data_IF_798973601677
#
_entry.id   IF_798973601677
#
_cell.length_a   1.000
_cell.length_b   1.000
_cell.length_c   1.000
_cell.angle_alpha   90.00
_cell.angle_beta   90.00
_cell.angle_gamma   90.00
#
_symmetry.space_group_name_H-M   'P 1'
#
loop_
_entity.id
_entity.type
_entity.pdbx_description
1 polymer ?
#
# COMPACT_ATOMS: atom_id res chain seq x y z
N UNK A 1 0.49 -25.87 -14.09
CA UNK A 1 1.84 -25.44 -13.07
C UNK A 1 1.16 -24.00 -12.95
N UNK A 2 0.37 -23.72 -11.67
CA UNK A 2 0.43 -22.67 -10.81
C UNK A 2 1.97 -22.07 -10.32
N UNK A 3 2.19 -20.87 -11.59
CA UNK A 3 2.89 -20.03 -10.85
C UNK A 3 2.82 -19.47 -9.64
N UNK A 4 3.21 -19.42 -8.83
CA UNK A 4 3.39 -18.73 -7.20
C UNK A 4 2.66 -17.90 -7.79
N UNK A 5 1.33 -16.92 -7.61
CA UNK A 5 0.75 -15.92 -7.89
C UNK A 5 1.66 -14.76 -6.96
N UNK A 6 2.50 -14.18 -7.12
CA UNK A 6 3.38 -13.05 -7.00
C UNK A 6 2.58 -12.48 -5.73
N UNK A 7 2.86 -12.54 -4.10
CA UNK A 7 1.71 -12.40 -3.08
C UNK A 7 2.11 -10.56 -3.52
N UNK A 8 0.50 -9.98 -3.52
CA UNK A 8 0.51 -8.35 -3.20
C UNK A 8 0.30 -7.95 -2.24
N UNK A 9 0.55 -7.13 -2.06
CA UNK A 9 0.27 -5.95 -0.72
C UNK A 9 -0.53 -4.71 -1.42
N UNK A 10 -1.73 -4.63 -1.11
CA UNK A 10 -2.37 -3.27 -0.73
C UNK A 10 -1.66 -2.35 -0.23
N UNK A 11 -1.59 -0.80 -0.47
CA UNK A 11 -0.74 0.31 0.28
C UNK A 11 -1.66 1.51 0.12
N UNK A 12 -2.42 2.16 1.08
CA UNK A 12 -3.25 3.41 0.83
C UNK A 12 -3.25 4.24 1.54
N UNK A 13 -2.40 5.37 0.66
CA UNK A 13 -1.49 6.70 0.77
C UNK A 13 -2.95 8.25 0.78
N UNK A 14 -3.80 7.76 2.02
CA UNK A 14 -4.90 8.50 2.00
C UNK A 14 -6.17 8.95 0.62
N UNK A 15 -7.27 8.26 0.65
CA UNK A 15 -8.40 8.42 0.01
C UNK A 15 -9.83 8.62 0.88
N UNK A 16 -10.53 9.14 0.41
CA UNK A 16 -12.25 8.24 1.10
C UNK A 16 -11.92 6.70 0.60
N UNK A 17 -10.89 5.84 0.89
CA UNK A 17 -11.03 4.26 0.84
C UNK A 17 -11.43 3.96 1.42
N UNK A 18 -12.59 3.65 2.21
CA UNK A 18 -13.45 2.81 3.11
C UNK A 18 -13.93 1.47 2.07
N UNK A 19 -14.38 2.05 1.02
CA UNK A 19 -14.79 0.67 0.14
C UNK A 19 -13.71 0.01 -0.23
N UNK A 20 -12.45 0.47 -0.57
CA UNK A 20 -10.89 -0.22 -0.84
C UNK A 20 -10.26 -1.33 0.38
N UNK A 21 -10.28 0.04 1.31
CA UNK A 21 -10.16 -1.38 2.95
C UNK A 21 -11.30 -2.04 3.28
N UNK A 22 -12.17 -2.10 3.07
CA UNK A 22 -13.18 -3.40 3.18
C UNK A 22 -13.20 -4.66 2.34
N UNK A 23 -12.72 -4.15 1.12
CA UNK A 23 -13.10 -5.48 -0.12
C UNK A 23 -11.36 -5.90 0.11
N UNK A 24 -10.65 -4.71 0.20
CA UNK A 24 -9.23 -5.60 -0.02
C UNK A 24 -8.67 -6.40 1.48
N UNK A 25 -8.94 -6.28 2.57
CA UNK A 25 -8.62 -6.12 3.62
C UNK A 25 -9.38 -7.82 4.36
N UNK A 26 -10.27 -8.76 3.16
CA UNK A 26 -10.92 -9.74 3.42
C UNK A 26 -9.74 -10.58 2.60
N UNK A 27 -8.86 -10.53 1.71
CA UNK A 27 -8.49 -10.41 0.69
C UNK A 27 -6.97 -11.03 0.39
N UNK A 28 -6.20 -9.79 1.04
CA UNK A 28 -4.84 -9.94 1.05
C UNK A 28 -3.70 -8.80 2.46
N UNK A 29 -2.68 -8.90 2.62
CA UNK A 29 -2.31 -7.94 3.68
C UNK A 29 -2.72 -6.42 3.15
N UNK A 30 -2.95 -5.45 4.11
CA UNK A 30 -3.57 -4.57 3.79
C UNK A 30 -2.88 -3.21 4.32
N UNK A 31 -1.56 -2.29 4.18
CA UNK A 31 -1.05 -1.16 4.75
C UNK A 31 -1.96 -0.34 4.45
N UNK A 32 -2.20 0.61 5.76
CA UNK A 32 -2.85 1.97 5.72
C UNK A 32 -2.43 2.77 6.05
N UNK A 33 -2.14 4.12 5.47
CA UNK A 33 -1.73 5.29 6.40
C UNK A 33 -2.85 6.09 6.60
N UNK A 34 -2.35 6.50 7.93
CA UNK A 34 -3.53 6.91 9.02
C UNK A 34 -3.80 7.87 8.54
N UNK A 35 -5.10 8.29 8.75
CA UNK A 35 -6.08 9.66 8.31
C UNK A 35 -7.19 9.28 8.74
N UNK A 36 -7.85 11.09 9.17
CA UNK A 36 -8.46 10.87 9.87
C UNK A 36 -10.07 10.81 9.09
N UNK A 37 -10.11 10.31 8.27
CA UNK A 37 -10.85 10.08 6.86
C UNK A 37 -11.01 8.58 7.02
N UNK A 38 -10.13 7.88 7.15
CA UNK A 38 -10.29 6.42 7.02
C UNK A 38 -10.13 5.91 8.48
N UNK A 39 -9.88 6.39 9.33
CA UNK A 39 -9.68 5.68 10.77
C UNK A 39 -10.77 4.82 11.27
N UNK A 40 -12.19 5.17 10.93
CA UNK A 40 -13.18 3.88 11.02
C UNK A 40 -13.57 2.98 9.84
N UNK A 41 -12.94 3.44 8.88
CA UNK A 41 -12.91 2.32 7.71
C UNK A 41 -11.57 0.99 8.60
N UNK A 42 -10.56 1.31 9.09
CA UNK A 42 -9.52 0.96 9.41
C UNK A 42 -9.98 -0.14 10.87
N UNK A 43 -10.77 0.57 11.66
CA UNK A 43 -11.70 -0.11 13.04
C UNK A 43 -12.38 -0.74 12.56
N UNK A 44 -13.03 -0.65 11.52
CA UNK A 44 -13.90 -1.49 11.16
C UNK A 44 -13.59 -2.86 10.83
N UNK A 45 -13.22 -2.53 9.38
CA UNK A 45 -11.89 -3.75 9.15
C UNK A 45 -11.21 -4.40 9.71
N UNK A 46 -10.49 -4.32 10.77
CA UNK A 46 -10.30 -4.77 12.14
C UNK A 46 -10.83 -5.47 12.40
N UNK A 47 -12.13 -5.30 13.25
CA UNK A 47 -12.70 -5.90 13.42
C UNK A 47 -13.63 -7.06 13.13
N UNK A 48 -14.00 -6.91 11.68
CA UNK A 48 -14.53 -8.07 10.85
C UNK A 48 -13.49 -8.93 10.05
N UNK A 49 -12.29 -8.17 9.51
CA UNK A 49 -11.75 -9.28 9.16
C UNK A 49 -10.19 -9.83 9.95
N UNK A 50 -9.60 -11.17 9.52
CA UNK A 50 -8.66 -11.56 10.80
C UNK A 50 -7.44 -11.41 9.70
N UNK A 51 -7.36 -11.29 8.30
CA UNK A 51 -6.28 -10.83 7.87
C UNK A 51 -5.56 -9.39 8.49
N UNK A 52 -3.99 -9.34 7.94
CA UNK A 52 -3.39 -8.29 8.83
C UNK A 52 -3.81 -6.95 8.12
N UNK A 53 -3.90 -5.97 8.95
CA UNK A 53 -4.43 -4.76 8.94
C UNK A 53 -3.26 -3.64 9.36
N UNK A 54 -2.31 -3.52 8.53
CA UNK A 54 -1.58 -2.78 9.93
C UNK A 54 -1.51 -1.12 9.31
N UNK A 55 -0.87 0.13 9.88
CA UNK A 55 -1.51 0.87 9.76
C UNK A 55 0.49 2.00 10.26
N UNK A 56 0.34 2.87 8.89
CA UNK A 56 1.74 3.73 8.99
C UNK A 56 1.08 5.23 9.46
N UNK A 57 1.95 5.78 10.39
CA UNK A 57 1.91 7.25 10.77
C UNK A 57 2.59 7.75 9.77
N UNK A 58 2.07 9.34 9.41
CA UNK A 58 2.79 10.11 9.23
C UNK A 58 3.64 10.73 9.18
N UNK A 59 5.20 11.21 9.78
CA UNK A 59 6.00 11.73 10.35
C UNK A 59 5.34 13.78 10.27
N UNK A 60 6.00 14.24 11.44
CA UNK A 60 5.53 15.90 11.11
C UNK A 60 6.55 16.34 9.97
N UNK A 61 6.09 17.41 9.41
CA UNK A 61 6.62 17.77 8.24
C UNK A 61 7.84 16.54 7.22
N UNK A 62 7.38 15.49 7.06
CA UNK A 62 7.61 14.36 6.62
C UNK A 62 7.15 14.64 4.63
N UNK A 63 7.41 14.77 3.79
CA UNK A 63 7.19 14.83 2.32
C UNK A 63 6.27 13.31 2.18
N UNK A 64 5.29 13.82 1.09
CA UNK A 64 4.32 12.74 0.50
C UNK A 64 5.08 11.61 -0.12
N UNK A 65 6.75 11.52 -0.84
CA UNK A 65 7.12 11.10 -1.05
C UNK A 65 8.46 10.26 -0.19
N UNK A 66 8.96 10.94 0.38
CA UNK A 66 9.39 9.81 1.72
C UNK A 66 8.74 9.14 2.71
N UNK A 67 7.66 9.36 2.77
CA UNK A 67 6.52 8.74 3.63
C UNK A 67 6.50 7.51 2.64
N UNK A 68 6.05 7.58 1.36
CA UNK A 68 6.00 6.69 0.34
C UNK A 68 6.96 5.80 -0.09
N UNK A 69 8.42 6.22 -0.14
CA UNK A 69 9.54 4.90 -0.27
C UNK A 69 9.45 4.49 1.39
N UNK A 70 9.38 4.65 2.49
CA UNK A 70 9.39 4.10 3.69
C UNK A 70 8.68 3.34 3.89
N UNK A 71 7.06 3.34 3.36
CA UNK A 71 6.43 2.60 3.68
C UNK A 71 6.60 1.38 2.67
N UNK A 72 6.92 1.68 1.26
CA UNK A 72 7.41 0.39 0.89
C UNK A 72 8.54 -0.26 0.96
N UNK A 73 9.38 0.47 1.34
CA UNK A 73 10.60 -0.70 2.34
C UNK A 73 10.42 -0.90 3.50
N UNK A 74 9.16 -0.43 3.94
CA UNK A 74 8.99 -1.32 5.31
C UNK A 74 7.92 -2.35 4.67
N UNK A 75 7.06 -2.12 3.70
CA UNK A 75 6.21 -3.40 3.35
C UNK A 75 7.49 -4.45 2.87
N UNK A 76 8.63 -4.27 2.56
CA UNK A 76 9.60 -5.17 1.69
C UNK A 76 9.92 -5.88 2.67
N UNK A 77 10.28 -5.20 3.83
CA UNK A 77 11.21 -5.91 5.13
C UNK A 77 10.09 -6.82 5.71
N UNK A 78 8.43 -7.09 5.53
CA UNK A 78 7.80 -7.65 6.16
C UNK A 78 6.94 -8.27 5.39
N UNK A 79 7.60 -8.24 3.94
CA UNK A 79 6.52 -9.17 3.12
C UNK A 79 6.92 -8.85 1.89
N UNK A 80 7.62 -11.06 1.83
CA UNK A 80 8.14 -11.32 0.28
C UNK A 80 6.96 -11.02 -0.70
N UNK A 81 6.64 -9.75 -1.40
CA UNK A 81 5.73 -9.42 -2.45
C UNK A 81 6.27 -9.56 -4.18
N UNK A 82 5.89 -9.54 -4.96
CA UNK A 82 5.83 -9.24 -6.24
C UNK A 82 5.22 -8.34 -6.82
N UNK A 83 4.67 -7.85 -6.31
CA UNK A 83 3.75 -6.09 -6.42
C UNK A 83 3.37 -5.36 -5.15
N UNK A 84 3.10 -4.38 -5.29
CA UNK A 84 2.38 -3.12 -4.44
C UNK A 84 1.43 -2.50 -5.51
N UNK A 85 0.49 -2.80 -4.89
CA UNK A 85 -1.02 -2.65 -5.07
C UNK A 85 -1.39 -0.78 -4.50
N UNK A 86 -0.80 -0.22 -4.71
CA UNK A 86 -0.95 1.33 -4.76
C UNK A 86 -1.97 2.77 -4.44
N UNK A 87 -2.83 2.47 -4.22
CA UNK A 87 -4.00 3.23 -4.05
C UNK A 87 -3.77 4.84 -3.51
N UNK A 88 -4.46 6.08 -3.99
CA UNK A 88 -3.99 7.09 -3.31
C UNK A 88 -2.85 8.03 -3.74
N UNK A 89 -1.49 7.32 -4.52
CA UNK A 89 -0.72 7.98 -4.38
C UNK A 89 -0.52 8.19 -6.04
N UNK A 90 -0.28 8.92 -7.06
CA UNK A 90 0.38 9.46 -8.14
C UNK A 90 1.70 8.94 -8.66
N UNK A 91 1.83 8.87 -9.66
CA UNK A 91 3.48 8.63 -9.94
C UNK A 91 4.61 9.72 -9.81
N UNK A 92 4.47 11.05 -9.40
CA UNK A 92 5.26 11.77 -9.10
C UNK A 92 5.66 11.53 -7.45
N UNK A 93 4.19 11.04 -6.68
CA UNK A 93 5.24 10.59 -5.00
C UNK A 93 6.45 9.58 -5.32
N UNK A 94 6.10 8.58 -6.25
CA UNK A 94 8.00 7.57 -6.73
C UNK A 94 8.35 8.63 -6.27
N UNK A 95 9.59 8.03 -5.30
CA UNK A 95 10.88 8.46 -5.81
C UNK A 95 11.99 7.28 -6.02
N UNK A 96 12.81 8.16 -7.28
CA UNK A 96 13.42 6.62 -8.31
C UNK A 96 14.54 6.03 -7.55
N UNK A 97 15.05 6.74 -6.41
CA UNK A 97 15.63 5.89 -5.84
C UNK A 97 15.03 4.88 -4.96
N UNK A 98 13.69 4.55 -4.30
CA UNK A 98 13.21 3.69 -4.11
C UNK A 98 13.00 2.66 -5.14
N UNK A 99 12.90 2.98 -6.68
CA UNK A 99 12.50 2.13 -7.70
C UNK A 99 13.60 1.35 -7.96
N UNK A 100 14.80 1.78 -7.49
CA UNK A 100 16.03 0.78 -8.11
C UNK A 100 16.20 0.22 -6.97
N UNK A 101 16.30 0.29 -5.46
CA UNK A 101 16.30 -0.58 -4.22
C UNK A 101 15.60 -1.58 -4.53
N UNK A 102 14.44 -1.53 -4.94
CA UNK A 102 13.33 -2.18 -4.47
C UNK A 102 12.75 -2.98 -5.73
N UNK A 103 13.70 -3.21 -6.60
CA UNK A 103 13.95 -3.44 -8.00
C UNK A 103 12.74 -3.45 -8.70
N UNK A 104 12.38 -2.38 -8.85
CA UNK A 104 10.52 -2.22 -9.51
C UNK A 104 10.74 -2.33 -11.02
N UNK A 105 10.63 -2.31 -11.69
CA UNK A 105 10.68 -2.93 -13.34
C UNK A 105 9.81 -2.37 -14.28
N UNK A 106 8.76 -1.88 -13.30
CA UNK A 106 7.39 -1.57 -14.11
C UNK A 106 6.42 -1.04 -13.25
N UNK A 107 5.90 0.19 -13.38
CA UNK A 107 4.48 0.97 -13.00
C UNK A 107 3.29 0.50 -14.09
N UNK A 108 2.41 0.07 -13.74
CA UNK A 108 0.90 0.18 -14.37
C UNK A 108 -0.05 1.09 -13.85
N UNK A 109 -0.26 1.88 -14.54
CA UNK A 109 -1.89 3.13 -13.65
C UNK A 109 -2.76 2.44 -12.98
N UNK A 110 -3.76 2.21 -12.39
CA UNK A 110 -4.79 1.90 -12.13
C UNK A 110 -6.33 3.32 -11.96
N UNK A 111 -7.24 3.29 -11.90
CA UNK A 111 -8.68 3.53 -11.41
C UNK A 111 -8.10 4.32 -10.34
N UNK A 112 -7.38 3.75 -9.52
CA UNK A 112 -6.99 3.83 -8.23
C UNK A 112 -5.85 4.72 -7.51
N UNK A 113 -5.04 4.79 -8.45
CA UNK A 113 -3.45 4.84 -7.83
C UNK A 113 -2.72 4.10 -9.04
N UNK A 114 -1.85 3.03 -8.68
CA UNK A 114 -1.37 2.19 -9.72
C UNK A 114 -0.71 0.97 -9.01
N UNK A 115 -0.10 0.50 -9.63
CA UNK A 115 0.72 -0.82 -9.49
C UNK A 115 2.11 -0.73 -9.91
N UNK A 116 2.85 -1.09 -8.74
CA UNK A 116 4.58 -1.19 -8.86
C UNK A 116 4.79 -2.69 -8.78
N UNK A 117 5.35 -3.60 -9.73
CA UNK A 117 5.94 -4.54 -10.46
C UNK A 117 7.42 -4.93 -10.15
N UNK A 118 7.19 -5.55 -9.38
CA UNK A 118 8.84 -6.43 -9.26
C UNK A 118 9.50 -7.12 -10.53
#
# INVERSE_FOLDING_TARGET
MNSPEAQSVAVIFEMDAREQIMKLAGSMPVWAIESTTNAKAIDDARQQYHSPLTIFFAHPGESRMDMFSRVLFDVDEHHQCGTFDVYGASERDIDPAAVTELNIHRVRETDYGFQLIR
#
